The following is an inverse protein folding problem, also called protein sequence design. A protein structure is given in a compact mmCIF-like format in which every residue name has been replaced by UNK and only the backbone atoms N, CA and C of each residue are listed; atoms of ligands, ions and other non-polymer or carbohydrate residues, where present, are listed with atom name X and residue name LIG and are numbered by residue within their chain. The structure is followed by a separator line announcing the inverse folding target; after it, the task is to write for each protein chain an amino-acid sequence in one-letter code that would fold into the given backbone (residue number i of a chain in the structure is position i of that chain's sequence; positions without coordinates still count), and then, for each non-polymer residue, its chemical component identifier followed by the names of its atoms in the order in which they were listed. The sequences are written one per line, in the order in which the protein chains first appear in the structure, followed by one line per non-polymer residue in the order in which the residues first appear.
data_IF_900276439978
#
_entry.id   IF_900276439978
#
_cell.length_a   1.000
_cell.length_b   1.000
_cell.length_c   1.000
_cell.angle_alpha   90.00
_cell.angle_beta   90.00
_cell.angle_gamma   90.00
#
_symmetry.space_group_name_H-M   'P 1'
#
loop_
_entity.id
_entity.type
_entity.pdbx_description
1 polymer ?
#
# COMPACT_ATOMS: atom_id res chain seq x y z
N UNK A 1 14.54 11.47 6.26
CA UNK A 1 14.11 9.79 6.76
C UNK A 1 14.34 8.52 5.59
N UNK A 2 15.24 8.02 5.97
CA UNK A 2 15.56 6.76 5.63
C UNK A 2 14.50 5.77 5.56
N UNK A 3 14.18 5.14 4.81
CA UNK A 3 13.27 3.75 4.33
C UNK A 3 14.16 2.63 4.19
N UNK A 4 14.06 1.66 5.33
CA UNK A 4 14.83 0.27 5.32
C UNK A 4 14.04 -1.08 5.53
N UNK A 5 14.57 -1.48 3.48
CA UNK A 5 13.70 -2.68 3.29
C UNK A 5 14.92 -4.16 4.39
N UNK A 6 13.94 -5.07 5.20
CA UNK A 6 14.73 -6.12 5.15
C UNK A 6 13.62 -7.61 4.80
N UNK A 7 13.88 -8.28 4.35
CA UNK A 7 13.02 -9.66 3.73
C UNK A 7 12.04 -9.16 3.83
N UNK A 8 11.33 -8.18 2.71
CA UNK A 8 10.70 -7.57 2.14
C UNK A 8 9.69 -6.98 2.91
N UNK A 9 10.34 -6.41 4.05
CA UNK A 9 9.08 -5.58 4.81
C UNK A 9 10.19 -4.55 5.02
N UNK A 10 9.44 -3.57 4.83
CA UNK A 10 9.32 -2.01 5.50
C UNK A 10 9.46 -1.96 6.83
N UNK A 11 10.33 -1.78 7.58
CA UNK A 11 10.98 -1.33 8.86
C UNK A 11 9.62 -0.57 9.23
N UNK A 12 9.58 0.88 8.52
CA UNK A 12 9.14 1.69 9.64
C UNK A 12 7.45 1.92 9.07
N UNK A 13 7.04 0.98 8.81
CA UNK A 13 5.56 0.87 8.32
C UNK A 13 5.20 -0.25 9.86
N UNK A 14 4.01 0.04 9.98
CA UNK A 14 2.96 -0.69 10.67
C UNK A 14 2.47 -2.00 9.99
N UNK A 15 3.16 -3.09 10.36
CA UNK A 15 2.44 -4.86 10.09
C UNK A 15 1.56 -5.11 10.24
N UNK A 16 0.45 -5.30 9.34
CA UNK A 16 -0.75 -5.74 9.81
C UNK A 16 -0.68 -7.05 8.44
N UNK A 17 -0.37 -8.31 8.71
CA UNK A 17 -0.11 -9.32 7.52
C UNK A 17 -1.36 -9.34 6.69
N UNK A 18 -1.68 -9.29 6.28
CA UNK A 18 -2.89 -10.16 5.41
C UNK A 18 -2.94 -11.36 4.82
N UNK A 19 -4.10 -12.25 5.00
CA UNK A 19 -3.71 -13.27 4.39
C UNK A 19 -4.42 -13.52 2.67
N UNK A 20 -4.36 -12.61 2.26
CA UNK A 20 -4.47 -12.03 0.76
C UNK A 20 -3.72 -12.34 0.43
N UNK A 21 -2.39 -12.85 0.11
CA UNK A 21 -1.36 -13.08 -0.52
C UNK A 21 -1.55 -14.84 -0.89
N UNK A 22 -0.07 -14.32 -1.97
CA UNK A 22 0.52 -15.76 -2.51
C UNK A 22 2.30 -15.74 -3.04
N UNK A 23 2.74 -16.89 -2.94
CA UNK A 23 4.12 -17.01 -3.33
C UNK A 23 4.12 -16.30 -4.33
N UNK A 24 5.20 -15.54 -5.58
CA UNK A 24 5.51 -14.72 -6.79
C UNK A 24 5.21 -16.47 -7.18
N UNK A 25 5.20 -16.24 -8.18
CA UNK A 25 5.83 -17.32 -9.81
C UNK A 25 7.23 -17.65 -9.63
N UNK A 26 7.52 -18.67 -9.83
CA UNK A 26 9.51 -19.09 -9.55
C UNK A 26 9.84 -18.08 -11.13
N UNK A 27 11.42 -17.62 -10.69
CA UNK A 27 12.07 -16.24 -10.87
C UNK A 27 11.10 -14.89 -11.61
N UNK A 28 9.80 -14.97 -11.18
CA UNK A 28 9.23 -13.03 -10.90
C UNK A 28 9.67 -12.81 -10.32
N UNK A 29 10.80 -11.91 -9.46
CA UNK A 29 11.05 -10.91 -8.57
C UNK A 29 10.17 -9.70 -9.02
N UNK A 30 9.97 -8.86 -8.33
CA UNK A 30 8.99 -7.58 -8.35
C UNK A 30 10.07 -6.61 -9.33
N UNK A 31 9.30 -6.14 -10.46
CA UNK A 31 9.78 -5.43 -11.48
C UNK A 31 8.73 -4.35 -12.23
N UNK A 32 7.64 -4.17 -11.43
CA UNK A 32 6.82 -3.12 -11.89
C UNK A 32 6.28 -2.46 -10.45
N UNK A 33 6.25 -0.89 -10.42
CA UNK A 33 5.27 -0.58 -9.19
C UNK A 33 4.00 0.20 -9.68
N UNK A 34 3.20 0.10 -9.12
CA UNK A 34 1.54 0.41 -9.33
C UNK A 34 1.20 0.78 -8.27
N UNK A 35 0.74 2.30 -8.72
CA UNK A 35 0.09 3.25 -7.60
C UNK A 35 -1.56 3.13 -7.90
N UNK A 36 -2.00 2.87 -6.69
CA UNK A 36 -3.08 3.02 -6.64
C UNK A 36 -3.77 3.86 -5.89
N UNK A 37 -5.22 4.09 -5.60
CA UNK A 37 -6.04 4.83 -4.57
C UNK A 37 -7.45 3.96 -3.59
N UNK A 38 -7.56 3.89 -2.88
CA UNK A 38 -8.69 3.59 -2.46
C UNK A 38 -9.56 4.59 -1.17
N UNK A 39 -10.56 4.70 -0.86
CA UNK A 39 -11.06 5.14 0.36
C UNK A 39 -12.65 3.98 0.82
N UNK A 40 -12.46 3.49 1.98
CA UNK A 40 -13.90 3.04 2.36
C UNK A 40 -14.26 3.82 3.31
N UNK A 41 -15.49 4.38 3.58
CA UNK A 41 -16.36 4.05 2.34
C UNK A 41 -15.37 5.17 1.10
N UNK A 42 -16.21 5.10 0.08
CA UNK A 42 -15.67 6.22 -1.26
C UNK A 42 -15.88 7.57 -0.54
N UNK A 43 -14.77 7.86 -0.53
CA UNK A 43 -14.42 9.70 -0.20
C UNK A 43 -13.87 9.83 1.12
N UNK A 44 -14.07 9.05 2.10
CA UNK A 44 -14.11 9.09 3.43
C UNK A 44 -12.26 8.20 3.92
N UNK A 45 -12.32 9.10 4.55
CA UNK A 45 -11.04 8.72 5.17
C UNK A 45 -10.71 8.47 6.46
N UNK A 46 -9.33 7.92 6.81
CA UNK A 46 -9.45 6.98 8.09
C UNK A 46 -10.07 6.05 8.53
N UNK A 47 -10.37 5.96 9.91
CA UNK A 47 -11.52 4.35 10.19
C UNK A 47 -11.22 3.17 10.29
N UNK A 48 -9.65 2.85 9.82
CA UNK A 48 -9.61 1.75 9.28
C UNK A 48 -10.50 0.96 8.67
N UNK A 49 -11.10 1.28 8.14
CA UNK A 49 -11.97 0.50 7.45
C UNK A 49 -11.33 -0.22 6.17
N UNK A 50 -10.30 0.72 5.49
CA UNK A 50 -8.97 -0.16 4.23
C UNK A 50 -8.48 -1.29 4.95
N UNK A 51 -7.67 -1.31 6.35
CA UNK A 51 -6.65 -2.04 7.03
C UNK A 51 -7.63 -3.55 7.44
N UNK A 52 -9.51 -3.09 7.68
CA UNK A 52 -10.32 -3.74 7.94
C UNK A 52 -10.39 -5.02 6.61
N UNK A 53 -10.46 -4.45 5.53
CA UNK A 53 -10.67 -4.69 4.14
C UNK A 53 -9.85 -5.45 3.97
N UNK A 54 -8.43 -5.19 3.76
CA UNK A 54 -7.31 -6.11 3.12
C UNK A 54 -7.24 -7.71 4.00
N UNK A 55 -7.42 -7.06 5.10
CA UNK A 55 -7.38 -8.31 6.14
C UNK A 55 -8.78 -9.23 6.40
N UNK A 56 -9.77 -9.35 5.60
CA UNK A 56 -11.20 -9.77 5.68
C UNK A 56 -11.62 -9.88 7.07
N UNK A 57 -11.40 -8.77 7.97
CA UNK A 57 -12.22 -8.19 8.83
C UNK A 57 -13.04 -7.13 8.78
N UNK A 58 -13.43 -6.71 7.48
CA UNK A 58 -14.63 -5.53 7.45
C UNK A 58 -16.08 -6.16 8.26
N UNK A 59 -16.70 -5.18 8.49
CA UNK A 59 -17.86 -5.42 9.10
C UNK A 59 -18.72 -4.88 7.58
N UNK A 60 -19.15 -5.68 7.21
CA UNK A 60 -20.55 -5.47 6.63
C UNK A 60 -21.60 -4.92 6.29
N UNK A 61 -21.83 -4.95 7.48
CA UNK A 61 -23.19 -3.82 7.99
C UNK A 61 -22.63 -2.79 8.51
N UNK A 62 -21.45 -2.08 8.68
CA UNK A 62 -20.86 -0.78 8.89
C UNK A 62 -21.72 0.18 8.02
N UNK A 63 -21.55 -0.18 6.65
CA UNK A 63 -22.12 1.49 5.64
C UNK A 63 -22.44 0.46 4.60
N UNK A 64 -23.44 0.87 4.10
CA UNK A 64 -24.22 0.04 2.54
C UNK A 64 -23.42 -0.54 1.44
N UNK A 65 -22.69 0.32 1.39
CA UNK A 65 -21.39 0.20 0.54
C UNK A 65 -20.23 -1.01 0.24
N UNK A 66 -20.10 -1.54 1.40
CA UNK A 66 -19.46 -2.75 1.92
C UNK A 66 -20.31 -3.86 1.47
N UNK A 67 -21.57 -3.90 1.37
CA UNK A 67 -22.41 -4.85 0.84
C UNK A 67 -22.17 -5.08 -0.60
N UNK A 68 -21.25 -4.18 -1.66
CA UNK A 68 -21.67 -4.54 -3.00
C UNK A 68 -19.75 -4.99 -3.25
N UNK A 69 -18.44 -5.03 -2.27
CA UNK A 69 -17.56 -5.37 -2.14
C UNK A 69 -17.25 -6.50 -0.91
N UNK A 70 -18.56 -6.99 -0.73
CA UNK A 70 -18.86 -8.29 -0.01
C UNK A 70 -17.88 -9.81 -0.60
N UNK A 71 -17.27 -10.07 0.05
CA UNK A 71 -16.40 -11.38 -0.34
C UNK A 71 -15.59 -11.11 -1.01
N UNK A 72 -14.77 -10.39 -1.74
CA UNK A 72 -13.91 -9.62 -2.38
C UNK A 72 -12.51 -9.94 -1.36
N UNK A 73 -11.67 -10.84 -2.12
CA UNK A 73 -10.24 -11.28 -1.45
C UNK A 73 -9.31 -10.26 -2.06
N UNK A 74 -8.90 -9.45 -1.53
CA UNK A 74 -7.82 -8.16 -1.90
C UNK A 74 -7.01 -7.85 -1.00
N UNK A 75 -5.54 -7.53 -1.80
CA UNK A 75 -5.04 -7.32 -0.80
C UNK A 75 -3.51 -6.13 -1.43
N UNK A 76 -3.03 -4.95 -1.11
CA UNK A 76 -1.74 -4.02 -1.52
C UNK A 76 -0.65 -4.55 -0.40
N UNK A 77 0.64 -4.30 -1.00
CA UNK A 77 2.27 -4.23 -0.38
C UNK A 77 1.89 -3.62 0.77
N UNK A 78 1.91 -2.12 0.42
CA UNK A 78 1.64 -0.61 1.17
C UNK A 78 0.02 0.24 1.01
N UNK A 79 -0.27 0.45 2.34
CA UNK A 79 -1.30 1.77 2.57
C UNK A 79 -0.33 2.72 2.79
N UNK A 80 -0.78 3.93 2.43
CA UNK A 80 -0.04 5.50 2.71
C UNK A 80 -1.33 6.14 3.33
N UNK A 81 -1.59 6.36 4.09
CA UNK A 81 -2.81 7.47 5.04
C UNK A 81 -2.62 8.55 4.72
N UNK A 82 -3.92 9.15 5.04
CA UNK A 82 -3.58 10.96 4.24
C UNK A 82 -3.03 11.61 5.30
N UNK A 83 -2.41 11.62 6.13
CA UNK A 83 -1.19 11.72 7.58
C UNK A 83 0.27 10.96 7.62
N UNK A 84 -0.19 10.63 6.46
CA UNK A 84 1.63 9.62 6.25
C UNK A 84 1.38 8.10 6.91
N UNK A 85 0.92 7.75 7.65
CA UNK A 85 0.84 6.54 7.98
C UNK A 85 1.22 5.56 7.22
N UNK A 86 2.10 4.63 7.51
CA UNK A 86 2.58 3.74 6.33
C UNK A 86 1.89 2.24 7.19
N UNK A 87 0.92 1.39 6.31
CA UNK A 87 0.62 -0.38 6.74
C UNK A 87 1.03 -0.62 5.86
N UNK A 88 1.68 -1.67 5.87
CA UNK A 88 2.08 -2.77 4.85
C UNK A 88 1.15 -4.25 5.54
N UNK A 89 1.02 -4.76 4.36
CA UNK A 89 0.37 -5.68 4.43
C UNK A 89 0.39 -7.44 4.04
N UNK A 90 1.27 -7.04 2.86
CA UNK A 90 2.31 -8.44 2.31
C UNK A 90 3.77 -8.15 2.43
N UNK A 91 4.32 -8.93 2.32
CA UNK A 91 6.10 -8.58 2.24
C UNK A 91 6.37 -8.41 0.68
N UNK A 92 6.76 -7.55 0.42
CA UNK A 92 7.04 -7.40 -1.01
C UNK A 92 7.64 -8.09 -2.24
N UNK A 93 8.33 -8.99 -1.03
CA UNK A 93 8.83 -11.05 -1.68
C UNK A 93 7.50 -11.80 -2.22
N UNK A 94 6.25 -11.32 -1.52
CA UNK A 94 5.54 -12.36 -1.60
C UNK A 94 4.53 -11.66 -2.66
N UNK A 95 3.18 -12.42 -3.13
CA UNK A 95 2.07 -11.49 -4.55
C UNK A 95 1.03 -11.35 -3.56
N UNK A 96 1.09 -9.73 -3.26
CA UNK A 96 -0.43 -9.16 -3.00
C UNK A 96 -1.29 -9.25 -4.06
N UNK A 97 -2.57 -9.32 -3.92
CA UNK A 97 -4.22 -9.33 -4.64
C UNK A 97 -3.94 -8.15 -5.20
N UNK A 98 -3.76 -7.36 -5.81
CA UNK A 98 -4.31 -5.72 -6.00
C UNK A 98 -4.56 -5.26 -7.55
N UNK A 99 -4.11 -5.72 -8.39
CA UNK A 99 -3.98 -5.22 -9.58
C UNK A 99 -5.19 -6.47 -10.52
N UNK A 100 -5.67 -7.37 -10.34
CA UNK A 100 -6.84 -8.53 -10.87
C UNK A 100 -5.97 -8.09 -12.57
N UNK A 101 -7.23 -8.91 -13.17
CA UNK A 101 -7.14 -8.87 -14.75
C UNK A 101 -6.54 -7.38 -15.05
N UNK A 102 -4.75 -7.22 -15.82
CA UNK A 102 -4.15 -6.53 -16.09
C UNK A 102 -2.98 -6.92 -16.86
N UNK A 103 -2.52 -6.27 -17.47
CA UNK A 103 -1.08 -6.44 -18.40
C UNK A 103 -0.42 -4.94 -18.60
N UNK A 104 1.09 -5.27 -18.46
CA UNK A 104 1.88 -3.76 -18.76
C UNK A 104 2.86 -5.09 -19.85
N UNK A 105 2.64 -3.52 -20.71
CA UNK A 105 4.16 -4.03 -22.00
C UNK A 105 3.87 -5.41 -22.65
N UNK A 106 2.75 -5.90 -22.66
CA UNK A 106 2.35 -7.37 -23.21
C UNK A 106 2.38 -8.72 -22.41
N UNK A 107 2.98 -8.22 -21.16
CA UNK A 107 3.10 -9.04 -19.93
C UNK A 107 1.96 -8.99 -19.20
N UNK A 108 0.99 -10.26 -19.09
CA UNK A 108 -0.34 -10.48 -18.20
C UNK A 108 0.01 -10.69 -16.86
N UNK A 109 -0.80 -10.69 -16.22
CA UNK A 109 -0.85 -10.65 -14.16
C UNK A 109 -0.67 -10.29 -13.79
N UNK A 110 -0.31 -9.13 -13.72
CA UNK A 110 0.42 -7.86 -13.02
C UNK A 110 1.10 -8.19 -11.65
N UNK A 111 0.31 -8.54 -11.00
CA UNK A 111 0.46 -9.05 -9.65
C UNK A 111 1.67 -10.12 -9.21
N UNK A 112 1.86 -10.48 -10.17
CA UNK A 112 2.97 -11.64 -10.44
C UNK A 112 4.62 -11.39 -10.02
N UNK A 113 4.57 -10.00 -11.20
CA UNK A 113 5.60 -8.95 -10.65
C UNK A 113 5.71 -7.93 -10.34
N UNK A 114 4.81 -7.66 -9.30
CA UNK A 114 4.73 -6.33 -9.13
C UNK A 114 4.38 -5.67 -7.57
N UNK A 115 4.41 -4.64 -7.43
CA UNK A 115 4.52 -3.92 -5.97
C UNK A 115 2.94 -3.46 -5.98
N UNK A 116 2.09 -3.26 -5.34
CA UNK A 116 1.45 -2.40 -5.40
C UNK A 116 0.99 -1.33 -3.98
N UNK A 117 1.15 0.09 -3.81
CA UNK A 117 1.01 1.04 -3.36
C UNK A 117 -0.65 1.45 -3.50
N UNK A 118 -1.25 1.78 -2.17
CA UNK A 118 -2.39 2.24 -2.17
C UNK A 118 -1.77 3.52 -1.70
N UNK A 119 -2.41 4.63 -2.04
CA UNK A 119 -2.75 5.61 -1.55
C UNK A 119 -3.95 5.67 -1.19
N UNK A 120 -4.18 6.24 0.40
CA UNK A 120 -5.44 6.77 0.73
C UNK A 120 -6.64 7.84 0.03
N UNK A 121 -7.46 7.78 -0.66
CA UNK A 121 -7.88 9.05 -1.22
C UNK A 121 -8.66 8.50 -2.54
N UNK A 122 -9.10 9.41 -3.35
CA UNK A 122 -10.05 9.14 -4.69
C UNK A 122 -9.32 10.13 -5.84
N UNK A 123 -9.85 9.48 -7.11
CA UNK A 123 -9.28 9.83 -8.41
C UNK A 123 -9.48 11.66 -8.14
N UNK A 124 -10.34 12.55 -8.02
CA UNK A 124 -10.50 13.56 -8.02
C UNK A 124 -9.98 14.71 -6.71
N UNK A 125 -9.30 13.79 -5.35
CA UNK A 125 -9.11 14.47 -4.35
C UNK A 125 -7.36 14.81 -4.57
N UNK A 126 -7.32 15.96 -4.02
CA UNK A 126 -5.60 16.09 -4.52
C UNK A 126 -4.92 14.98 -2.57
N UNK A 127 -4.25 14.50 -3.35
CA UNK A 127 -3.26 13.57 -2.49
C UNK A 127 -2.18 14.51 -1.43
N UNK A 128 -2.04 14.78 -0.42
CA UNK A 128 -1.42 15.49 0.56
C UNK A 128 0.20 15.79 0.31
N UNK A 129 0.50 16.75 0.79
CA UNK A 129 2.27 17.04 0.92
C UNK A 129 3.12 15.44 1.41
N UNK A 130 2.72 14.83 2.63
CA UNK A 130 3.55 14.05 3.18
C UNK A 130 3.13 12.75 2.36
N UNK A 131 2.11 12.39 1.86
CA UNK A 131 1.84 10.93 1.01
C UNK A 131 2.90 11.17 -0.06
N UNK A 132 3.15 12.43 -1.36
CA UNK A 132 4.07 12.48 -1.65
C UNK A 132 5.24 11.96 -1.50
N UNK A 133 5.90 13.04 -0.30
CA UNK A 133 7.36 12.73 0.44
C UNK A 133 7.30 11.25 1.04
N UNK A 134 6.10 10.73 1.56
CA UNK A 134 6.41 9.21 2.07
C UNK A 134 6.59 8.43 0.73
N UNK A 135 5.71 8.47 -0.01
CA UNK A 135 5.41 7.92 -1.56
C UNK A 135 7.10 7.72 -1.99
N UNK A 136 7.60 8.70 -2.32
CA UNK A 136 9.07 9.02 -3.03
C UNK A 136 10.02 8.53 -2.19
N UNK A 137 10.09 8.73 -0.90
CA UNK A 137 11.06 7.93 0.04
C UNK A 137 10.81 6.34 0.00
N UNK A 138 9.72 5.95 0.00
CA UNK A 138 9.10 4.44 -0.02
C UNK A 138 9.96 3.79 -1.41
N UNK A 139 9.66 4.69 -2.49
CA UNK A 139 9.78 4.28 -3.97
C UNK A 139 11.09 4.27 -4.12
N UNK A 140 12.16 5.00 -3.66
CA UNK A 140 13.54 5.12 -3.77
C UNK A 140 14.35 3.92 -2.77
N UNK A 141 13.62 3.21 -1.65
CA UNK A 141 14.16 2.21 -0.84
C UNK A 141 13.33 0.72 -2.02
N UNK A 142 12.31 0.68 -2.35
CA UNK A 142 12.33 -0.20 -3.18
C UNK A 142 12.89 -0.06 -4.45
N UNK A 143 13.49 0.92 -5.22
CA UNK A 143 14.49 0.78 -6.50
C UNK A 143 15.75 0.55 -6.18
N UNK A 144 15.86 0.67 -4.74
CA UNK A 144 17.53 0.08 -4.38
C UNK A 144 17.71 -0.92 -4.12
N UNK A 145 16.55 -1.92 -3.71
CA UNK A 145 16.56 -3.08 -3.14
C UNK A 145 16.29 -3.90 -4.44
N UNK A 146 15.47 -3.68 -4.83
CA UNK A 146 14.88 -4.58 -6.40
C UNK A 146 15.55 -4.43 -7.36
N UNK A 147 16.83 -4.85 -7.96
CA UNK A 147 17.25 -4.41 -8.92
C UNK A 147 16.55 -4.61 -10.46
N UNK A 148 15.64 -5.40 -10.44
CA UNK A 148 14.41 -5.09 -11.92
C UNK A 148 13.02 -3.88 -11.66
N UNK A 149 13.19 -3.17 -10.17
CA UNK A 149 12.47 -2.29 -10.45
C UNK A 149 13.36 -0.84 -11.14
N UNK A 150 12.63 -0.05 -12.33
CA UNK A 150 13.29 0.82 -13.36
C UNK A 150 12.57 1.83 -12.92
N UNK A 151 12.89 3.45 -13.00
CA UNK A 151 11.49 4.44 -13.10
C UNK A 151 10.61 4.55 -13.86
N UNK A 152 10.88 4.12 -14.99
CA UNK A 152 9.97 3.58 -15.85
C UNK A 152 8.79 2.60 -16.09
N UNK A 153 9.04 1.91 -15.14
CA UNK A 153 8.42 0.63 -14.89
C UNK A 153 7.30 1.25 -13.39
N UNK A 154 7.37 2.41 -13.19
CA UNK A 154 6.35 3.04 -12.52
C UNK A 154 5.07 3.32 -12.99
N UNK A 155 3.68 3.50 -12.85
CA UNK A 155 2.73 3.17 -13.67
C UNK A 155 1.35 3.36 -12.71
N UNK A 156 0.21 4.31 -12.75
CA UNK A 156 -0.70 4.05 -12.61
C UNK A 156 -2.03 2.75 -12.56
N UNK A 157 -2.49 2.00 -11.51
CA UNK A 157 -3.55 1.10 -12.04
C UNK A 157 -4.58 1.21 -13.31
N UNK A 158 -5.22 2.16 -13.52
CA UNK A 158 -5.35 2.56 -15.03
C UNK A 158 -4.77 2.60 -15.96
N UNK A 159 -3.24 2.42 -16.09
CA UNK A 159 -2.19 2.14 -17.26
C UNK A 159 -2.13 0.45 -17.34
N UNK A 160 -2.32 0.12 -16.50
CA UNK A 160 -2.53 -1.33 -16.71
C UNK A 160 -3.70 -2.65 -16.83
N UNK A 161 -4.87 -1.49 -16.65
CA UNK A 161 -6.17 -2.24 -16.72
C UNK A 161 -7.28 -1.27 -17.28
N UNK A 162 -7.09 -0.45 -18.41
CA UNK A 162 -7.52 0.43 -19.56
C UNK A 162 -8.56 -0.01 -19.17
N UNK A 163 -9.75 0.97 -18.75
CA UNK A 163 -11.15 0.88 -19.10
C UNK A 163 -11.81 0.06 -18.47
N UNK A 164 -11.22 -0.46 -17.12
CA UNK A 164 -11.38 -1.23 -16.17
C UNK A 164 -11.20 -0.52 -14.67
N UNK A 165 -10.40 0.62 -14.74
CA UNK A 165 -10.04 0.63 -13.75
C UNK A 165 -8.90 2.48 -13.47
N UNK A 166 -9.31 3.21 -13.07
CA UNK A 166 -9.39 4.67 -13.33
C UNK A 166 -8.26 5.39 -12.00
N UNK A 167 -8.23 4.35 -10.85
CA UNK A 167 -6.83 4.88 -10.11
C UNK A 167 -5.12 4.76 -10.50
N UNK A 168 -4.73 5.75 -10.22
CA UNK A 168 -4.71 6.97 -9.00
C UNK A 168 -5.59 8.15 -9.31
N UNK A 169 -6.06 8.07 -10.77
CA UNK A 169 -6.75 9.16 -11.43
C UNK A 169 -6.31 10.73 -11.53
N UNK A 170 -6.87 11.51 -12.24
CA UNK A 170 -6.62 12.60 -12.68
C UNK A 170 -5.68 13.90 -11.10
N UNK A 171 -6.37 13.53 -10.02
CA UNK A 171 -5.56 14.17 -8.64
C UNK A 171 -4.13 13.38 -8.44
N UNK A 172 -3.78 12.67 -9.18
CA UNK A 172 -2.49 11.91 -8.69
C UNK A 172 -1.52 12.90 -9.57
N UNK A 173 -0.71 13.79 -9.54
CA UNK A 173 0.37 14.70 -10.12
C UNK A 173 1.88 13.70 -9.66
N UNK A 174 1.56 13.04 -11.10
CA UNK A 174 2.96 12.32 -11.92
C UNK A 174 4.47 13.22 -11.82
N UNK A 175 4.19 14.41 -12.30
CA UNK A 175 5.02 15.45 -12.34
C UNK A 175 5.66 16.06 -10.90
N UNK A 176 5.42 16.34 -9.96
CA UNK A 176 5.53 16.14 -8.54
C UNK A 176 5.89 14.58 -7.99
N UNK A 177 5.41 13.76 -8.32
CA UNK A 177 6.30 12.48 -7.51
C UNK A 177 7.47 12.11 -8.50
N UNK A 178 7.50 12.52 -9.92
CA UNK A 178 8.71 12.39 -10.20
C UNK A 178 10.12 13.18 -9.61
N UNK A 179 9.19 14.45 -9.55
CA UNK A 179 10.67 15.46 -8.92
C UNK A 179 10.93 14.74 -7.61
N UNK A 180 10.12 14.59 -6.99
CA UNK A 180 10.48 14.46 -5.65
C UNK A 180 11.02 13.36 -5.62
N UNK A 181 10.90 12.19 -6.52
CA UNK A 181 11.56 11.12 -6.87
C UNK A 181 13.36 11.32 -6.65
N UNK A 182 13.41 11.86 -7.79
CA UNK A 182 14.65 12.75 -8.35
C UNK A 182 15.86 13.33 -7.46
N UNK A 183 15.12 14.29 -6.07
CA UNK A 183 15.10 15.04 -5.42
C UNK A 183 16.42 14.67 -4.56
N UNK A 184 17.27 15.06 -3.59
CA UNK A 184 18.48 14.36 -2.43
C UNK A 184 17.33 14.93 -1.56
N UNK A 185 17.93 13.36 -0.81
CA UNK A 185 16.75 13.54 0.32
C UNK A 185 17.64 14.94 1.48
N UNK A 186 17.04 15.51 1.56
CA UNK A 186 17.30 16.86 2.61
C UNK A 186 17.41 16.20 3.96
N UNK A 187 18.52 16.66 4.49
CA UNK A 187 18.59 15.92 5.98
C UNK A 187 17.43 16.74 6.79
N UNK A 188 17.02 16.09 8.02
CA UNK A 188 16.01 16.90 8.75
C UNK A 188 16.88 18.27 8.88
N UNK A 189 16.02 19.22 9.14
CA UNK A 189 16.53 20.40 9.48
C UNK A 189 16.51 20.14 11.30
N UNK A 190 17.67 20.48 11.95
CA UNK A 190 17.73 20.52 12.99
C UNK A 190 16.78 21.88 13.49
N UNK A 191 15.66 21.65 14.06
CA UNK A 191 14.82 23.33 14.50
C UNK A 191 15.88 22.78 16.23
N UNK A 192 16.88 24.21 16.34
CA UNK A 192 17.24 23.92 18.02
C UNK A 192 16.49 24.06 18.90
N UNK A 193 16.28 23.04 19.30
CA UNK A 193 15.48 23.02 20.69
C UNK A 193 16.47 23.94 21.37
N UNK A 194 15.76 24.78 21.82
CA UNK A 194 16.40 25.64 23.64
C UNK A 194 16.49 23.86 23.91
N UNK A 195 17.54 24.56 24.97
CA UNK A 195 17.63 22.91 26.03
C UNK A 195 16.87 23.77 27.40
N UNK A 196 16.10 21.94 27.76
CA UNK A 196 15.01 22.21 29.13
C UNK A 196 16.23 21.13 29.71
N UNK A 197 16.65 21.89 31.29
CA UNK A 197 17.43 20.75 32.09
C UNK A 197 16.94 19.20 32.20
N UNK A 198 17.16 18.35 32.36
CA UNK A 198 17.02 16.95 33.22
C UNK A 198 17.08 17.03 34.31
N UNK A 199 16.14 16.51 35.45
CA UNK A 199 16.31 15.92 36.76
C UNK A 199 16.28 14.53 36.08
N UNK A 200 17.13 13.58 37.26
CA UNK A 200 16.97 12.43 36.92
C UNK A 200 16.60 11.73 37.99
N UNK A 201 16.01 10.65 37.67
CA UNK A 201 15.40 9.41 38.38
C UNK A 201 15.57 7.82 37.72
N UNK A 202 16.44 7.21 38.77
CA UNK A 202 16.23 5.88 38.16
C UNK A 202 15.45 4.96 38.39
N UNK A 203 15.71 3.64 37.89
CA UNK A 203 15.00 2.60 37.88
C UNK A 203 14.81 1.37 36.92
N UNK A 204 15.29 -0.08 38.10
CA UNK A 204 16.06 -1.24 36.61
C UNK A 204 14.76 -2.52 36.55
N UNK A 205 15.12 -3.57 35.74
CA UNK A 205 14.64 -4.64 36.12
C UNK A 205 14.31 -4.94 34.31
N UNK A 206 14.61 -6.00 33.52
CA UNK A 206 14.94 -7.42 33.44
C UNK A 206 13.36 -8.04 33.15
N UNK A 207 13.61 -9.40 32.64
CA UNK A 207 13.47 -9.99 31.97
C UNK A 207 12.62 -10.76 30.74
N UNK A 208 12.97 -11.51 29.02
CA UNK A 208 12.88 -12.47 28.71
C UNK A 208 12.03 -13.65 28.31
N UNK A 209 12.03 -14.02 27.40
CA UNK A 209 11.09 -15.22 27.16
C UNK A 209 9.92 -15.15 26.34
N UNK A 210 9.23 -15.68 25.42
CA UNK A 210 9.70 -16.78 24.44
C UNK A 210 9.28 -16.96 23.34
N UNK A 211 9.69 -17.49 22.11
CA UNK A 211 9.34 -17.55 20.63
C UNK A 211 7.93 -18.74 20.87
N UNK A 212 6.80 -18.96 19.92
CA UNK A 212 6.26 -20.00 19.25
C UNK A 212 6.56 -20.17 18.22
N UNK A 213 6.83 -21.52 17.98
CA UNK A 213 6.80 -22.27 16.59
C UNK A 213 5.59 -21.70 15.14
N UNK A 214 6.59 -22.36 13.84
CA UNK A 214 5.77 -22.73 12.72
C UNK A 214 4.90 -23.65 12.59
N UNK A 215 4.14 -23.31 11.92
CA UNK A 215 2.95 -23.61 11.68
C UNK A 215 2.65 -23.83 10.10
N UNK A 216 2.51 -24.60 9.42
CA UNK A 216 2.19 -25.21 8.27
C UNK A 216 2.26 -24.09 7.15
N UNK A 217 2.56 -24.58 5.86
CA UNK A 217 2.35 -23.94 4.77
C UNK A 217 1.20 -24.27 3.99
N UNK A 218 -0.43 -23.35 3.96
CA UNK A 218 -1.30 -23.88 3.06
C UNK A 218 -0.77 -23.72 1.60
N UNK A 219 -1.10 -24.77 0.85
CA UNK A 219 -1.32 -25.03 -0.43
C UNK A 219 -1.61 -23.87 -1.46
N UNK A 220 -0.95 -23.54 -2.28
CA UNK A 220 -1.34 -22.28 -3.31
C UNK A 220 -2.59 -22.03 -3.74
N UNK A 221 -3.63 -21.48 -3.17
CA UNK A 221 -4.98 -20.98 -3.53
C UNK A 221 -4.84 -20.72 -4.80
N UNK A 222 -5.86 -20.97 -5.87
CA UNK A 222 -6.31 -20.31 -7.08
C UNK A 222 -7.01 -18.78 -6.56
N UNK A 223 -6.20 -17.86 -7.12
CA UNK A 223 -6.60 -16.19 -7.19
C UNK A 223 -8.30 -15.97 -7.13
N UNK A 224 -8.83 -15.61 -6.61
CA UNK A 224 -10.23 -15.29 -6.57
C UNK A 224 -10.55 -13.91 -7.68
N UNK A 225 -11.07 -14.24 -8.62
CA UNK A 225 -11.16 -12.92 -9.65
C UNK A 225 -11.11 -11.87 -9.25
N UNK A 226 -10.34 -10.81 -8.73
CA UNK A 226 -10.27 -9.68 -8.38
C UNK A 226 -11.16 -8.81 -9.61
N UNK A 227 -11.92 -9.32 -10.40
CA UNK A 227 -12.58 -8.26 -11.05
C UNK A 227 -13.60 -7.01 -10.90
N UNK A 228 -13.98 -6.88 -9.47
CA UNK A 228 -14.69 -5.91 -8.65
C UNK A 228 -14.28 -5.26 -7.86
N UNK A 229 -12.77 -5.20 -7.62
CA UNK A 229 -11.61 -4.14 -6.48
C UNK A 229 -12.31 -2.74 -6.77
N UNK A 230 -13.01 -2.14 -5.35
CA UNK A 230 -13.92 -0.75 -5.23
C UNK A 230 -12.49 0.27 -5.58
N UNK A 231 -13.36 0.58 -7.24
CA UNK A 231 -12.74 2.28 -7.06
C UNK A 231 -13.03 2.96 -6.48
N UNK A 232 -12.45 3.96 -6.02
CA UNK A 232 -12.43 5.09 -4.79
C UNK A 232 -13.69 5.93 -5.77
N UNK A 233 -13.93 5.91 -6.45
CA UNK A 233 -15.64 5.94 -7.51
C UNK A 233 -16.66 5.49 -7.79
N UNK A 234 -17.56 5.55 -6.43
CA UNK A 234 -19.16 5.62 -6.45
C UNK A 234 -19.39 5.04 -5.58
N UNK A 235 -20.16 6.43 -4.70
CA UNK A 235 -21.29 6.07 -3.49
C UNK A 235 -22.36 5.75 -4.73
N UNK A 236 -23.51 4.42 -4.78
CA UNK A 236 -24.28 4.67 -5.62
C UNK A 236 -25.27 5.59 -5.56
N UNK A 237 -26.04 6.56 -6.35
CA UNK A 237 -26.43 7.41 -6.48
C UNK A 237 -28.05 7.12 -5.61
N UNK A 238 -27.91 7.86 -4.34
CA UNK A 238 -29.04 7.90 -3.12
C UNK A 238 -30.47 7.98 -3.97
N UNK A 239 -30.93 7.34 -4.87
CA UNK A 239 -32.55 7.68 -5.76
C UNK A 239 -32.91 8.55 -4.38
N UNK A 240 -32.85 9.34 -4.80
CA UNK A 240 -34.20 10.20 -4.45
C UNK A 240 -35.42 10.06 -5.01
N UNK A 241 -35.81 9.54 -4.42
CA UNK A 241 -37.68 9.44 -3.93
C UNK A 241 -38.51 10.75 -3.97
#
# INVERSE_FOLDING_TARGET
MTYTLQRGRLLQARWVPSPNCSPRPPGCAPDLLVIHNISLPPGRYGGGCIERFFTNCLDWEEHPYFGEIRGLRVSAHLLLQRDGELLQFVSFDERAWHAGTSCFRGRRDCNDYSIGIELEGADEDPYTEVQYQRLALVTRALLLHYTGLHPDRIVGHCDIAPGRKSDPGPAFDWRRYRADLMARPSAPSLQEGRPVQRAAASGESSAAGEEPSAGEEPSAGEEPSADKEPSADKEPSANRE
#
